data_IF_222031530684
#
_entry.id   IF_222031530684
#
_cell.length_a   1.000
_cell.length_b   1.000
_cell.length_c   1.000
_cell.angle_alpha   90.00
_cell.angle_beta   90.00
_cell.angle_gamma   90.00
#
_symmetry.space_group_name_H-M   'P 1'
#
loop_
_entity.id
_entity.type
_entity.pdbx_description
1 polymer ?
#
# COMPACT_ATOMS: atom_id res chain seq x y z
N UNK A 1 19.66 9.14 7.38
CA UNK A 1 18.45 10.05 7.26
C UNK A 1 17.03 8.83 6.12
N UNK A 2 16.34 8.75 6.29
CA UNK A 2 15.29 8.52 5.34
C UNK A 2 15.27 8.61 4.07
N UNK A 3 15.98 9.52 3.63
CA UNK A 3 16.43 9.86 2.58
C UNK A 3 17.63 8.94 1.60
N UNK A 4 18.27 8.23 2.25
CA UNK A 4 18.83 7.24 2.11
C UNK A 4 18.93 5.52 2.02
N UNK A 5 17.98 5.38 2.40
CA UNK A 5 17.51 3.90 2.45
C UNK A 5 16.40 3.60 1.49
N UNK A 6 16.49 2.62 0.65
CA UNK A 6 15.76 1.81 -0.05
C UNK A 6 14.03 1.39 0.89
N UNK A 7 13.00 0.97 0.18
CA UNK A 7 12.33 0.55 0.46
C UNK A 7 11.77 -0.63 -0.28
N UNK A 8 11.11 -1.44 0.12
CA UNK A 8 10.86 -3.13 -0.37
C UNK A 8 9.40 -3.29 -0.03
N UNK A 9 8.36 -3.84 -0.88
CA UNK A 9 7.28 -4.26 -0.81
C UNK A 9 7.90 -5.56 -0.42
N UNK A 10 7.60 -6.26 0.69
CA UNK A 10 7.77 -7.57 1.33
C UNK A 10 6.87 -8.51 0.63
N UNK A 11 5.49 -8.00 0.61
CA UNK A 11 4.43 -8.72 0.46
C UNK A 11 4.61 -9.18 -1.00
N UNK A 12 4.51 -10.18 -1.79
CA UNK A 12 3.67 -10.40 -3.07
C UNK A 12 2.56 -10.27 -3.65
N UNK A 13 2.22 -8.86 -4.52
CA UNK A 13 0.38 -8.49 -4.88
C UNK A 13 0.78 -9.32 -6.24
N UNK A 14 -1.35 -8.80 -6.57
CA UNK A 14 -0.75 -9.29 -8.36
C UNK A 14 -1.11 -7.94 -9.07
N UNK A 15 -0.69 -7.87 -10.16
CA UNK A 15 -1.30 -7.11 -11.25
C UNK A 15 -2.13 -8.19 -12.43
N UNK A 16 -3.55 -7.39 -12.10
CA UNK A 16 -4.18 -8.28 -13.74
C UNK A 16 -4.84 -6.84 -14.49
N UNK A 17 -4.31 -7.19 -16.50
CA UNK A 17 -4.67 -6.76 -16.97
C UNK A 17 -5.99 -6.32 -17.77
N UNK A 18 -6.01 -5.86 -18.64
CA UNK A 18 -7.53 -5.99 -19.30
C UNK A 18 -8.35 -6.88 -20.05
N UNK A 19 -7.36 -8.21 -20.17
CA UNK A 19 -7.86 -9.52 -21.06
C UNK A 19 -7.60 -10.14 -19.56
N UNK A 20 -7.70 -9.91 -18.20
CA UNK A 20 -8.11 -10.59 -17.10
C UNK A 20 -7.08 -11.31 -16.60
N UNK A 21 -5.57 -11.47 -16.73
CA UNK A 21 -4.40 -12.25 -16.74
C UNK A 21 -3.46 -11.38 -15.66
N UNK A 22 -3.38 -12.81 -14.70
CA UNK A 22 -2.93 -12.24 -13.37
C UNK A 22 -1.35 -12.65 -13.89
N UNK A 23 -0.59 -11.83 -12.94
CA UNK A 23 0.81 -12.02 -13.02
C UNK A 23 1.02 -11.20 -11.32
N UNK A 24 2.21 -11.98 -10.76
CA UNK A 24 2.44 -11.98 -9.45
C UNK A 24 3.50 -10.24 -9.56
N UNK A 25 3.99 -9.56 -8.44
CA UNK A 25 4.21 -8.96 -8.46
C UNK A 25 4.94 -8.17 -6.87
N UNK A 26 5.71 -7.76 -7.23
CA UNK A 26 7.04 -7.22 -6.01
C UNK A 26 7.33 -5.69 -5.81
N UNK A 27 7.14 -5.12 -5.47
CA UNK A 27 7.37 -3.75 -5.57
C UNK A 27 8.59 -3.22 -5.00
N UNK A 28 9.12 -2.38 -5.73
CA UNK A 28 10.46 -1.61 -5.06
C UNK A 28 10.99 -0.24 -5.26
N UNK A 29 11.59 0.41 -4.07
CA UNK A 29 11.75 1.88 -3.96
C UNK A 29 13.60 1.65 -3.90
N UNK A 30 14.07 2.22 -4.80
CA UNK A 30 15.68 2.34 -4.92
C UNK A 30 15.84 4.28 -4.23
N UNK A 31 16.29 4.33 -3.49
CA UNK A 31 17.10 5.64 -3.30
C UNK A 31 17.69 6.09 -4.30
N UNK A 32 17.68 7.46 -4.93
CA UNK A 32 18.39 8.25 -6.08
C UNK A 32 19.71 9.16 -5.14
N UNK A 33 18.97 9.05 -4.19
CA UNK A 33 20.47 10.13 -3.24
C UNK A 33 21.79 9.04 -2.77
N UNK A 34 21.93 7.52 -3.10
CA UNK A 34 22.34 7.05 -2.54
C UNK A 34 22.39 6.29 -1.01
N UNK A 35 22.79 5.52 -0.70
CA UNK A 35 22.82 4.74 0.41
C UNK A 35 23.66 5.37 1.26
N UNK A 36 23.45 5.96 2.83
CA UNK A 36 24.34 6.20 3.56
C UNK A 36 24.38 5.90 5.14
N UNK A 37 25.29 5.46 5.58
CA UNK A 37 25.03 4.62 6.90
C UNK A 37 25.84 5.70 8.28
N UNK A 38 25.59 5.75 9.06
CA UNK A 38 26.64 6.29 10.48
C UNK A 38 27.15 5.16 11.34
N UNK A 39 27.66 5.18 12.10
CA UNK A 39 28.33 4.37 13.26
C UNK A 39 27.43 4.48 14.43
N UNK A 40 28.02 3.81 15.44
CA UNK A 40 27.27 3.32 16.07
C UNK A 40 27.69 4.76 17.31
N UNK A 41 28.60 5.28 17.50
CA UNK A 41 29.05 6.52 18.48
C UNK A 41 27.82 7.37 17.55
N UNK A 42 28.20 7.76 16.10
CA UNK A 42 27.28 8.86 15.60
C UNK A 42 26.03 8.62 15.95
N UNK A 43 25.38 7.77 15.88
CA UNK A 43 24.34 7.31 16.06
C UNK A 43 23.86 7.69 17.90
N UNK A 44 24.43 7.45 18.67
CA UNK A 44 24.30 7.41 20.47
C UNK A 44 24.36 9.14 20.47
N UNK A 45 25.24 10.08 19.82
CA UNK A 45 25.02 11.23 19.64
C UNK A 45 24.21 11.85 19.22
N UNK A 46 23.95 11.64 17.70
CA UNK A 46 22.88 12.23 17.12
C UNK A 46 21.52 12.28 18.30
N UNK A 47 21.03 10.76 18.95
CA UNK A 47 19.88 10.35 19.63
C UNK A 47 19.99 10.96 20.83
N UNK A 48 21.22 11.42 21.29
CA UNK A 48 21.06 12.06 22.18
C UNK A 48 21.01 13.82 22.53
N UNK A 49 20.92 14.25 20.94
CA UNK A 49 20.75 15.94 20.51
C UNK A 49 19.26 15.89 20.55
N UNK A 50 18.95 15.07 19.45
CA UNK A 50 17.62 14.37 18.42
C UNK A 50 16.97 13.56 18.11
N UNK A 51 15.87 13.27 18.81
CA UNK A 51 15.85 11.44 18.28
C UNK A 51 14.87 11.60 17.16
N UNK A 52 14.31 12.46 16.56
CA UNK A 52 13.79 13.26 15.22
C UNK A 52 14.37 13.46 14.08
N UNK A 53 15.76 13.66 14.39
CA UNK A 53 16.81 13.58 13.37
C UNK A 53 17.03 13.41 12.14
N UNK A 54 15.83 11.96 11.85
CA UNK A 54 15.66 11.23 10.25
C UNK A 54 14.14 12.15 9.66
N UNK A 55 13.25 12.26 10.70
CA UNK A 55 12.53 13.60 10.09
C UNK A 55 12.26 14.47 9.79
N UNK A 56 13.05 15.17 10.82
CA UNK A 56 13.34 16.48 10.68
C UNK A 56 14.91 17.04 9.48
N UNK A 57 15.86 16.15 8.88
CA UNK A 57 16.02 16.23 7.80
C UNK A 57 15.58 15.95 6.48
N UNK A 58 14.61 14.75 6.68
CA UNK A 58 13.37 15.13 5.28
C UNK A 58 12.94 16.29 5.55
N UNK A 59 12.15 16.90 6.01
CA UNK A 59 11.16 18.32 6.14
C UNK A 59 12.19 19.05 5.89
N UNK A 60 13.33 19.18 6.58
CA UNK A 60 13.81 20.30 6.22
C UNK A 60 14.57 20.54 4.17
N UNK A 61 14.63 19.55 4.03
CA UNK A 61 15.03 19.10 2.58
C UNK A 61 14.23 19.35 1.65
N UNK A 62 12.69 19.13 1.50
CA UNK A 62 11.53 19.48 1.24
C UNK A 62 11.47 20.75 1.13
N UNK A 63 11.70 21.55 2.61
CA UNK A 63 11.15 22.80 2.35
C UNK A 63 12.25 23.74 1.72
N UNK A 64 13.77 23.29 1.97
CA UNK A 64 14.77 24.34 0.86
C UNK A 64 14.67 23.61 -0.74
N UNK A 65 13.50 22.43 -0.89
CA UNK A 65 13.61 22.45 -2.34
C UNK A 65 14.72 21.06 -2.73
N UNK A 66 14.85 20.40 -1.84
CA UNK A 66 16.33 19.05 -2.23
C UNK A 66 14.99 17.73 -2.39
N UNK A 67 14.23 17.70 -3.24
CA UNK A 67 12.96 16.90 -3.38
C UNK A 67 13.54 15.55 -3.28
N UNK A 68 13.84 14.76 -2.48
CA UNK A 68 14.42 13.74 -2.17
C UNK A 68 13.46 12.74 -2.93
N UNK A 69 13.96 11.75 -3.74
CA UNK A 69 13.99 10.61 -5.03
C UNK A 69 13.90 9.37 -4.92
N UNK A 70 13.23 8.33 -5.02
CA UNK A 70 13.38 6.90 -5.61
C UNK A 70 12.83 6.50 -6.81
N UNK A 71 13.57 5.36 -7.06
CA UNK A 71 12.72 4.57 -8.24
C UNK A 71 12.24 3.52 -7.92
N UNK A 72 10.83 3.72 -8.95
CA UNK A 72 9.65 2.88 -8.22
C UNK A 72 10.44 1.39 -9.32
N UNK A 73 10.47 0.45 -8.97
CA UNK A 73 10.82 -0.40 -9.63
C UNK A 73 10.25 -2.21 -9.30
N UNK A 74 9.68 -2.77 -10.21
CA UNK A 74 8.89 -4.10 -9.96
C UNK A 74 9.83 -5.31 -10.52
N UNK A 75 9.55 -6.19 -9.52
CA UNK A 75 9.59 -7.55 -10.17
C UNK A 75 7.99 -8.67 -10.67
N UNK A 76 8.33 -9.09 -12.15
CA UNK A 76 6.74 -9.57 -12.20
C UNK A 76 7.47 -11.64 -12.59
N UNK A 77 6.15 -11.79 -11.88
CA UNK A 77 6.02 -13.47 -11.85
C UNK A 77 5.31 -14.17 -12.74
N UNK A 78 5.16 -14.62 -13.59
CA UNK A 78 3.90 -15.25 -14.49
C UNK A 78 3.36 -16.82 -13.37
N UNK A 79 2.01 -16.82 -13.80
CA UNK A 79 1.72 -18.29 -12.34
C UNK A 79 2.19 -19.67 -12.77
N UNK A 80 2.81 -19.60 -13.94
CA UNK A 80 3.34 -20.53 -14.35
C UNK A 80 4.94 -21.10 -13.78
N UNK A 81 5.59 -19.40 -14.00
CA UNK A 81 6.66 -19.17 -12.57
C UNK A 81 6.53 -19.39 -11.73
N UNK A 82 5.26 -18.98 -10.73
CA UNK A 82 5.33 -19.25 -9.71
C UNK A 82 5.17 -20.80 -9.14
N UNK A 83 4.44 -21.80 -10.03
CA UNK A 83 4.25 -22.79 -9.61
C UNK A 83 5.31 -23.87 -10.09
N UNK A 84 6.28 -23.58 -10.81
CA UNK A 84 7.88 -24.72 -11.14
C UNK A 84 8.46 -23.68 -10.19
N UNK A 85 8.32 -22.70 -9.00
CA UNK A 85 9.29 -22.25 -8.24
C UNK A 85 10.00 -22.85 -7.06
N UNK A 86 11.12 -22.96 -7.39
CA UNK A 86 11.94 -23.80 -6.22
C UNK A 86 11.93 -23.84 -4.19
N UNK A 87 11.31 -22.18 -4.37
CA UNK A 87 10.83 -21.86 -2.78
C UNK A 87 8.89 -21.11 -3.36
N UNK A 88 8.71 -20.98 -2.17
CA UNK A 88 7.31 -20.33 -2.12
C UNK A 88 7.07 -19.01 -2.21
N UNK A 89 6.97 -18.56 -3.91
CA UNK A 89 6.98 -17.01 -4.11
C UNK A 89 6.30 -16.18 -3.03
N UNK A 90 5.27 -16.69 -2.53
CA UNK A 90 4.33 -16.16 -1.68
C UNK A 90 5.12 -15.67 0.02
N UNK A 91 5.77 -16.52 0.19
CA UNK A 91 6.53 -16.13 1.23
C UNK A 91 7.32 -14.63 1.44
N UNK A 92 7.08 -14.09 2.72
CA UNK A 92 7.16 -12.61 2.20
C UNK A 92 9.39 -11.97 2.67
N UNK A 93 9.09 -13.54 3.11
CA UNK A 93 11.20 -13.82 3.63
C UNK A 93 11.64 -13.90 2.52
N UNK A 94 11.18 -14.30 1.49
CA UNK A 94 11.89 -14.85 0.48
C UNK A 94 12.06 -13.34 -0.51
N UNK A 95 13.46 -14.05 -0.96
CA UNK A 95 13.63 -12.47 -2.32
C UNK A 95 13.73 -13.49 -3.67
N UNK A 96 12.88 -12.93 -4.52
CA UNK A 96 13.11 -13.41 -5.61
C UNK A 96 14.41 -13.10 -6.56
N UNK A 97 15.17 -13.77 -6.91
CA UNK A 97 16.57 -13.53 -7.10
C UNK A 97 16.48 -12.42 -9.00
N UNK A 98 17.23 -11.09 -8.86
CA UNK A 98 17.30 -10.74 -9.58
C UNK A 98 17.70 -10.95 -10.93
N UNK A 99 18.74 -12.25 -11.02
CA UNK A 99 19.02 -12.92 -11.93
C UNK A 99 17.66 -13.69 -13.12
N UNK A 100 16.43 -14.40 -12.23
CA UNK A 100 15.34 -14.93 -12.91
C UNK A 100 14.85 -13.76 -13.05
N UNK A 101 13.91 -13.13 -12.06
CA UNK A 101 13.28 -12.22 -12.45
C UNK A 101 13.64 -10.34 -12.28
N UNK A 102 14.21 -10.18 -13.35
CA UNK A 102 15.08 -8.48 -13.04
C UNK A 102 14.33 -7.49 -13.03
N UNK A 103 14.52 -6.46 -12.24
CA UNK A 103 14.16 -5.53 -11.89
C UNK A 103 13.50 -4.62 -13.05
N UNK A 104 12.65 -4.38 -12.98
CA UNK A 104 11.82 -3.56 -14.51
C UNK A 104 11.42 -1.67 -13.59
N UNK A 105 11.88 -0.95 -14.02
CA UNK A 105 11.81 0.27 -13.84
C UNK A 105 10.28 0.95 -14.22
N UNK A 106 9.49 1.16 -13.43
CA UNK A 106 8.30 2.14 -14.00
C UNK A 106 8.09 3.26 -13.75
N UNK A 107 8.90 3.76 -12.40
CA UNK A 107 8.65 5.35 -12.55
C UNK A 107 9.73 6.47 -11.41
N UNK A 108 9.48 7.28 -11.26
CA UNK A 108 10.35 7.91 -9.98
C UNK A 108 9.21 8.39 -8.90
N UNK A 109 8.89 8.18 -7.37
CA UNK A 109 8.45 8.66 -6.39
C UNK A 109 9.35 9.72 -5.91
N UNK A 110 8.80 11.47 -6.02
CA UNK A 110 9.29 12.37 -5.65
C UNK A 110 8.74 12.73 -4.50
N UNK A 111 9.22 13.38 -3.61
CA UNK A 111 8.51 13.92 -2.26
C UNK A 111 8.93 15.47 -2.23
N UNK A 112 7.89 16.13 -2.70
CA UNK A 112 8.11 17.52 -3.13
C UNK A 112 6.90 18.64 -2.40
N UNK A 113 6.53 17.91 -1.47
CA UNK A 113 5.67 18.90 -0.11
C UNK A 113 5.92 18.45 0.85
N UNK A 114 5.54 19.23 1.62
CA UNK A 114 5.19 19.08 3.60
C UNK A 114 3.99 19.31 3.77
N UNK A 115 3.54 18.77 4.97
CA UNK A 115 2.11 18.30 5.21
C UNK A 115 1.95 20.00 5.90
N UNK A 116 0.72 20.56 5.43
CA UNK A 116 0.41 21.95 6.56
C UNK A 116 0.01 21.88 7.96
N UNK A 117 -0.35 20.92 8.21
CA UNK A 117 -1.23 20.39 9.66
C UNK A 117 -0.96 18.83 9.74
N UNK A 118 0.03 18.55 10.35
CA UNK A 118 0.28 17.25 11.29
C UNK A 118 -0.18 16.37 11.29
N UNK A 119 -0.79 16.48 12.23
CA UNK A 119 -2.24 15.87 12.90
C UNK A 119 -2.95 15.34 11.72
N UNK A 120 -4.00 16.69 11.01
CA UNK A 120 -4.72 16.20 9.73
C UNK A 120 -4.07 15.52 8.89
N UNK A 121 -2.74 15.79 8.10
CA UNK A 121 -2.79 15.36 7.50
C UNK A 121 -1.93 14.25 7.15
N UNK A 122 -0.90 13.54 8.43
CA UNK A 122 -0.34 12.40 8.89
C UNK A 122 -0.46 11.79 9.86
N UNK A 123 -0.48 12.40 11.02
CA UNK A 123 -1.24 11.32 12.52
C UNK A 123 -3.03 10.70 12.15
N UNK A 124 -3.79 11.32 11.17
CA UNK A 124 -4.61 10.60 10.67
C UNK A 124 -4.79 9.69 9.98
N UNK A 125 -3.71 10.09 9.24
CA UNK A 125 -3.43 8.86 7.98
C UNK A 125 -3.09 7.50 8.08
N UNK A 126 -4.57 6.66 7.20
CA UNK A 126 -4.17 5.16 7.83
C UNK A 126 -4.18 4.07 6.45
N UNK A 127 -3.41 4.46 6.30
CA UNK A 127 -2.53 3.26 5.75
C UNK A 127 -3.14 1.68 5.70
N UNK A 128 -3.43 0.90 4.33
CA UNK A 128 -3.67 -0.70 4.46
C UNK A 128 -3.44 -1.29 3.53
N UNK A 129 -2.88 -2.70 3.58
CA UNK A 129 -2.60 -2.95 2.52
C UNK A 129 -3.36 -3.93 1.68
N UNK A 130 -5.00 -3.39 2.10
CA UNK A 130 -5.97 -4.08 1.25
C UNK A 130 -6.44 -2.63 0.42
N UNK A 131 -5.92 -1.18 0.47
CA UNK A 131 -6.32 -0.16 -0.36
C UNK A 131 -5.48 -0.72 -1.51
N UNK A 132 -6.35 -1.00 -2.64
CA UNK A 132 -5.94 -1.19 -3.57
C UNK A 132 -6.55 -0.21 -4.68
N UNK A 133 -5.65 -0.25 -5.73
CA UNK A 133 -6.78 0.23 -7.36
C UNK A 133 -7.54 -0.70 -8.46
N UNK A 134 -7.82 -0.86 -9.08
CA UNK A 134 -8.40 -1.41 -10.49
C UNK A 134 -7.16 -1.76 -10.95
N UNK A 135 -6.72 -3.15 -11.07
CA UNK A 135 -5.46 -3.59 -11.64
C UNK A 135 -4.34 -4.07 -10.92
N UNK A 136 -4.55 -4.12 -9.72
CA UNK A 136 -4.08 -4.46 -8.17
C UNK A 136 -4.94 -5.24 -7.20
N UNK A 137 -4.20 -6.52 -7.33
CA UNK A 137 -4.68 -7.27 -6.45
C UNK A 137 -4.25 -7.78 -5.35
N UNK A 138 -4.28 -8.95 -4.73
CA UNK A 138 -3.85 -9.44 -3.56
C UNK A 138 -3.01 -11.22 -4.51
N UNK A 139 -2.46 -11.96 -3.20
CA UNK A 139 -1.78 -13.09 -3.50
C UNK A 139 -2.46 -13.96 -2.46
N UNK A 140 -2.22 -15.34 -2.39
CA UNK A 140 -1.99 -16.37 -1.62
C UNK A 140 -0.63 -16.24 -0.17
N UNK A 141 -0.25 -14.94 -0.14
CA UNK A 141 0.69 -14.68 0.59
C UNK A 141 -0.42 -14.80 2.54
N UNK A 142 -0.14 -15.63 3.32
CA UNK A 142 -0.96 -15.82 4.55
C UNK A 142 -0.75 -15.09 5.17
N UNK A 143 0.33 -14.13 5.41
CA UNK A 143 0.31 -13.07 6.00
C UNK A 143 -0.33 -11.19 5.81
N UNK A 144 -0.15 -11.27 4.22
CA UNK A 144 -0.77 -10.33 3.69
C UNK A 144 -2.46 -10.93 3.81
N UNK A 145 -3.20 -11.85 3.56
CA UNK A 145 -3.83 -12.01 4.01
C UNK A 145 -4.74 -12.34 5.57
N UNK A 146 -3.92 -11.88 6.77
CA UNK A 146 -3.95 -11.86 8.10
C UNK A 146 -4.20 -10.24 8.15
N UNK A 147 -3.52 -9.90 7.19
CA UNK A 147 -2.88 -7.88 7.34
C UNK A 147 -4.14 -7.35 7.00
N UNK A 148 -5.04 -7.83 5.48
CA UNK A 148 -6.24 -7.20 4.99
C UNK A 148 -6.63 -6.88 6.20
N UNK A 149 -7.36 -7.76 6.98
CA UNK A 149 -8.51 -7.85 8.05
C UNK A 149 -7.69 -6.80 9.43
N UNK A 150 -6.63 -7.19 9.39
CA UNK A 150 -6.19 -6.26 11.36
C UNK A 150 -6.12 -5.04 11.04
N UNK A 151 -5.52 -4.69 9.95
CA UNK A 151 -5.49 -2.94 9.31
C UNK A 151 -6.77 -1.93 9.60
N UNK A 152 -7.64 -2.80 8.97
CA UNK A 152 -9.23 -1.71 9.09
C UNK A 152 -9.50 -2.05 10.34
N UNK A 153 -8.99 -3.14 11.32
CA UNK A 153 -9.88 -3.08 12.84
C UNK A 153 -9.02 -1.96 13.44
N UNK A 154 -7.31 -2.28 13.32
CA UNK A 154 -6.94 -1.56 14.54
C UNK A 154 -7.07 0.19 14.12
N UNK A 155 -7.48 0.85 12.62
CA UNK A 155 -7.37 2.31 12.40
C UNK A 155 -8.84 2.74 13.12
N UNK A 156 -10.08 1.42 13.08
CA UNK A 156 -11.37 1.73 13.75
C UNK A 156 -10.93 2.33 14.90
N UNK A 157 -10.26 1.45 15.59
CA UNK A 157 -10.09 1.81 16.88
C UNK A 157 -9.44 3.35 17.37
N UNK A 158 -7.65 3.36 16.74
CA UNK A 158 -6.83 4.18 16.04
C UNK A 158 -7.42 5.95 16.36
N UNK A 159 -8.53 5.96 15.30
CA UNK A 159 -8.97 7.03 14.37
C UNK A 159 -10.53 7.31 14.97
N UNK A 160 -11.26 6.07 14.21
CA UNK A 160 -12.49 6.27 14.75
C UNK A 160 -13.10 5.22 13.46
N UNK A 161 -14.55 5.19 13.55
CA UNK A 161 -15.29 4.26 12.79
C UNK A 161 -15.54 4.88 11.74
N UNK A 162 -15.57 5.74 10.97
CA UNK A 162 -15.27 6.47 9.85
C UNK A 162 -14.15 7.06 9.32
N UNK A 163 -12.83 6.53 9.75
CA UNK A 163 -11.56 7.13 9.63
C UNK A 163 -11.86 7.05 7.57
N UNK A 164 -12.20 6.14 6.98
CA UNK A 164 -11.93 6.01 5.61
C UNK A 164 -12.76 7.28 4.74
N UNK A 165 -13.57 7.94 5.55
CA UNK A 165 -14.33 9.29 5.20
C UNK A 165 -13.25 10.75 5.36
N UNK A 166 -12.14 10.46 6.26
CA UNK A 166 -11.01 11.45 6.15
C UNK A 166 -10.66 11.93 5.16
N UNK A 167 -10.69 13.38 4.86
CA UNK A 167 -9.84 13.93 4.09
C UNK A 167 -8.60 13.35 3.43
N UNK A 168 -7.54 12.46 4.32
CA UNK A 168 -6.04 12.25 4.23
C UNK A 168 -6.53 11.03 3.46
N UNK A 169 -7.58 9.99 3.99
CA UNK A 169 -7.80 8.60 3.95
C UNK A 169 -8.58 8.21 2.62
N UNK A 170 -9.65 9.32 2.53
CA UNK A 170 -10.72 8.79 1.35
C UNK A 170 -10.11 9.09 -0.11
N UNK A 171 -10.70 8.36 -0.94
CA UNK A 171 -10.68 8.52 -2.65
C UNK A 171 -10.53 10.00 -3.11
N UNK A 172 -9.87 10.26 -3.97
CA UNK A 172 -10.14 11.67 -4.29
C UNK A 172 -11.35 11.57 -5.43
N UNK A 173 -11.49 10.56 -6.43
CA UNK A 173 -12.64 9.65 -6.86
C UNK A 173 -13.69 9.41 -6.13
N UNK A 174 -14.69 9.71 -6.38
CA UNK A 174 -16.05 8.91 -5.68
C UNK A 174 -15.93 7.38 -5.59
N UNK A 175 -16.21 7.06 -4.68
CA UNK A 175 -16.57 5.43 -4.18
C UNK A 175 -17.95 5.13 -3.72
N UNK A 176 -18.53 4.93 -4.71
CA UNK A 176 -20.03 3.96 -3.75
C UNK A 176 -19.53 2.78 -2.71
N UNK A 177 -20.16 3.37 -1.65
CA UNK A 177 -19.55 2.62 -0.41
C UNK A 177 -21.45 2.32 0.06
N UNK A 178 -21.48 0.83 0.83
CA UNK A 178 -22.70 0.59 1.76
C UNK A 178 -22.69 1.46 3.04
N UNK A 179 -21.65 2.04 3.45
CA UNK A 179 -21.59 3.06 4.37
C UNK A 179 -22.25 4.14 4.83
N UNK A 180 -23.29 3.64 5.09
CA UNK A 180 -24.61 4.57 5.47
C UNK A 180 -25.03 4.84 7.11
N UNK A 181 -24.35 4.31 7.91
CA UNK A 181 -24.77 4.59 9.67
C UNK A 181 -23.14 4.22 10.18
N UNK A 182 -23.47 4.74 11.60
CA UNK A 182 -22.36 4.78 12.42
C UNK A 182 -21.85 5.60 12.61
N UNK A 183 -20.70 5.80 14.10
CA UNK A 183 -20.43 6.89 14.51
C UNK A 183 -19.46 7.83 13.41
N UNK A 184 -19.70 9.25 13.98
CA UNK A 184 -19.04 10.16 13.09
C UNK A 184 -19.27 9.88 11.31
N UNK A 185 -20.48 9.50 11.11
CA UNK A 185 -20.72 9.57 9.91
C UNK A 185 -21.66 11.06 9.62
N UNK A 186 -20.90 11.78 8.71
CA UNK A 186 -21.13 12.56 8.28
C UNK A 186 -21.52 13.01 6.73
N UNK A 187 -21.62 12.14 5.94
CA UNK A 187 -22.23 12.44 4.23
C UNK A 187 -23.39 12.00 4.52
N UNK A 188 -24.55 12.75 4.32
CA UNK A 188 -25.91 12.60 3.62
C UNK A 188 -26.17 11.64 2.11
N UNK A 189 -26.35 10.64 2.43
CA UNK A 189 -26.77 9.27 1.32
C UNK A 189 -28.11 9.29 1.26
N UNK A 190 -28.35 9.22 -0.20
CA UNK A 190 -29.45 8.92 -0.62
C UNK A 190 -29.63 6.81 -0.02
N UNK A 191 -31.01 6.99 0.91
CA UNK A 191 -31.19 5.70 1.55
C UNK A 191 -30.99 4.68 -0.05
N UNK A 192 -30.82 3.35 0.61
CA UNK A 192 -31.18 2.26 -0.27
C UNK A 192 -31.90 1.45 0.35
N UNK A 193 -33.06 1.15 -0.61
CA UNK A 193 -34.06 -0.35 -0.28
C UNK A 193 -33.42 -1.61 0.19
N UNK A 194 -32.52 -1.85 -0.40
CA UNK A 194 -31.68 -3.18 -0.02
C UNK A 194 -30.24 -2.61 -0.02
N UNK A 195 -29.49 -3.46 1.18
CA UNK A 195 -27.91 -3.55 0.89
C UNK A 195 -27.26 -4.92 0.47
N UNK A 196 -28.16 -5.62 -0.06
CA UNK A 196 -27.55 -6.92 -0.98
C UNK A 196 -27.78 -6.94 -2.19
N UNK A 197 -27.38 -8.13 -3.06
CA UNK A 197 -27.42 -8.28 -4.33
C UNK A 197 -27.75 -9.44 -4.66
N UNK A 198 -28.57 -10.41 -5.55
CA UNK A 198 -29.33 -9.26 -6.58
C UNK A 198 -30.39 -9.04 -5.55
N UNK A 199 -30.68 -7.87 -6.05
CA UNK A 199 -32.14 -7.15 -5.26
C UNK A 199 -33.39 -6.33 -6.65
N UNK A 200 -33.94 -6.37 -6.47
CA UNK A 200 -34.85 -5.47 -7.42
C UNK A 200 -35.71 -4.25 -7.03
N UNK A 201 -34.94 -3.37 -6.12
CA UNK A 201 -35.13 -2.71 -5.05
C UNK A 201 -33.89 -1.07 -4.82
N UNK A 202 -33.59 -1.28 -6.29
CA UNK A 202 -32.15 0.08 -6.36
C UNK A 202 -31.14 0.02 -5.20
N UNK A 203 -31.21 -1.72 -4.85
CA UNK A 203 -29.70 -1.37 -3.92
C UNK A 203 -28.70 -1.16 -4.68
N UNK A 204 -27.18 -1.28 -4.25
CA UNK A 204 -26.19 -0.85 -5.21
C UNK A 204 -26.01 -2.40 -5.70
N UNK A 205 -25.24 -2.23 -7.19
CA UNK A 205 -24.77 -3.07 -7.68
C UNK A 205 -23.18 -3.16 -8.52
N UNK A 206 -22.70 -4.42 -8.11
CA UNK A 206 -21.73 -5.06 -8.67
C UNK A 206 -21.10 -4.37 -9.95
N UNK A 207 -19.88 -3.73 -9.92
CA UNK A 207 -19.41 -3.40 -11.17
C UNK A 207 -18.38 -4.32 -11.95
N UNK A 208 -19.41 -5.61 -12.94
CA UNK A 208 -18.74 -6.42 -13.06
C UNK A 208 -17.38 -6.81 -13.88
N UNK A 209 -17.15 -4.83 -14.60
CA UNK A 209 -15.98 -4.68 -15.61
C UNK A 209 -14.26 -4.73 -14.55
N UNK A 210 -14.67 -5.19 -13.09
CA UNK A 210 -13.66 -5.15 -11.98
C UNK A 210 -13.39 -6.52 -11.65
N UNK A 211 -14.52 -7.73 -12.09
CA UNK A 211 -14.34 -8.82 -11.90
C UNK A 211 -12.78 -9.37 -11.58
N UNK A 212 -12.41 -10.00 -11.05
CA UNK A 212 -10.93 -10.56 -10.57
C UNK A 212 -11.12 -12.28 -11.19
N UNK A 213 -10.01 -12.70 -11.79
CA UNK A 213 -9.67 -14.06 -12.25
C UNK A 213 -9.59 -14.90 -10.97
N UNK A 214 -9.80 -15.49 -10.84
CA UNK A 214 -9.92 -16.67 -9.40
C UNK A 214 -8.20 -17.52 -9.41
N UNK A 215 -7.51 -17.12 -7.80
CA UNK A 215 -6.37 -17.83 -8.02
C UNK A 215 -6.02 -18.98 -6.66
N UNK A 216 -5.67 -19.88 -7.42
CA UNK A 216 -5.32 -21.08 -6.63
C UNK A 216 -4.77 -21.10 -5.28
N UNK A 217 -5.05 -21.47 -3.95
CA UNK A 217 -4.31 -21.61 -2.94
C UNK A 217 -3.84 -22.19 -2.53
N UNK A 218 -4.02 -23.39 -3.00
CA UNK A 218 -3.59 -24.84 -2.68
C UNK A 218 -2.21 -24.84 -2.85
N UNK A 219 -1.77 -26.00 -2.11
CA UNK A 219 -0.17 -26.50 -1.43
C UNK A 219 0.61 -25.21 -1.76
N UNK A 220 0.67 -24.30 -1.75
CA UNK A 220 1.66 -23.43 -0.78
C UNK A 220 2.17 -23.27 0.16
N UNK A 221 2.64 -24.29 0.35
CA UNK A 221 3.31 -24.55 1.98
C UNK A 221 4.53 -24.12 1.92
#
# INVERSE_FOLDING_TARGET
SYRHVNGYGSHTYSLINASGERFWVKFHFKTLQGIETITNAQAEAIVAKDRESNQRDLFENIQAGNFPKWSFEIQIMTNEQAKECSFNPFDLTKVWPHKDYPMIKVGIMTLNENPKNYFNEIEQASFSPSNVVPGISFSPDKMLQARIFSYPDAHRYRVGTHYEMLPVNRPIVEVNTYHADGSMNYEIKEPYDAYYEPNSFNGAIENKSFAEPAFETGNIA
#
